data_IF_089172406002
#
_entry.id   IF_089172406002
#
_cell.length_a   1.000
_cell.length_b   1.000
_cell.length_c   1.000
_cell.angle_alpha   90.00
_cell.angle_beta   90.00
_cell.angle_gamma   90.00
#
_symmetry.space_group_name_H-M   'P 1'
#
loop_
_entity.id
_entity.type
_entity.pdbx_description
1 polymer ?
#
# COMPACT_ATOMS: atom_id res chain seq x y z
N UNK A 1 22.12 -10.91 -4.55
CA UNK A 1 21.44 -11.48 -5.35
C UNK A 1 21.17 -13.17 -4.54
N UNK A 2 21.87 -14.01 -3.96
CA UNK A 2 22.01 -15.04 -3.12
C UNK A 2 20.47 -14.75 -1.65
N UNK A 3 21.08 -13.88 -0.93
CA UNK A 3 20.06 -13.18 -0.07
C UNK A 3 18.33 -13.34 -0.51
N UNK A 4 18.46 -12.43 -1.08
CA UNK A 4 16.87 -12.53 -1.77
C UNK A 4 16.22 -13.42 -2.16
N UNK A 5 16.87 -14.34 -2.60
CA UNK A 5 16.31 -15.83 -3.27
C UNK A 5 16.06 -16.42 -2.07
N UNK A 6 16.82 -16.62 -1.36
CA UNK A 6 16.86 -17.13 0.03
C UNK A 6 15.48 -17.43 0.92
N UNK A 7 15.13 -15.26 1.13
CA UNK A 7 14.06 -15.21 1.73
C UNK A 7 12.78 -14.93 0.70
N UNK A 8 13.01 -15.36 -0.58
CA UNK A 8 12.01 -15.10 -1.28
C UNK A 8 11.30 -16.64 -1.39
N UNK A 9 12.22 -17.41 -1.19
CA UNK A 9 11.86 -19.10 -1.37
C UNK A 9 11.27 -19.28 0.20
N UNK A 10 12.14 -18.91 1.68
CA UNK A 10 11.46 -19.27 2.46
C UNK A 10 10.31 -18.75 2.27
N UNK A 11 9.82 -17.26 2.10
CA UNK A 11 8.25 -16.74 2.03
C UNK A 11 7.23 -17.26 1.31
N UNK A 12 7.81 -17.96 0.38
CA UNK A 12 7.09 -18.68 -1.05
C UNK A 12 6.75 -20.29 0.47
N UNK A 13 7.50 -20.76 0.74
CA UNK A 13 7.51 -21.92 1.39
C UNK A 13 6.96 -21.72 2.47
N UNK A 14 7.13 -20.64 3.18
CA UNK A 14 5.99 -20.41 4.69
C UNK A 14 4.78 -20.47 4.20
N UNK A 15 4.41 -19.52 3.38
CA UNK A 15 3.28 -19.50 2.73
C UNK A 15 2.33 -20.35 2.17
N UNK A 16 3.21 -21.44 1.25
CA UNK A 16 2.87 -22.89 0.80
C UNK A 16 2.42 -23.61 1.93
N UNK A 17 2.97 -23.80 2.83
CA UNK A 17 2.73 -24.42 4.76
C UNK A 17 1.69 -24.06 5.33
N UNK A 18 0.94 -22.78 5.29
CA UNK A 18 0.69 -22.29 6.30
C UNK A 18 -0.77 -23.10 6.51
N UNK A 19 -1.27 -23.72 7.33
CA UNK A 19 -2.05 -24.85 7.33
C UNK A 19 -3.55 -24.10 8.00
N UNK A 20 -3.70 -22.87 8.18
CA UNK A 20 -4.51 -21.68 8.73
C UNK A 20 -5.22 -20.84 7.76
N UNK A 21 -4.63 -21.71 6.42
CA UNK A 21 -4.77 -20.75 5.25
C UNK A 21 -5.54 -22.60 4.84
N UNK A 22 -7.14 -22.14 4.42
CA UNK A 22 -7.39 -23.55 4.17
C UNK A 22 -7.03 -24.06 2.12
N UNK A 23 -6.27 -23.28 1.93
CA UNK A 23 -5.80 -23.87 0.39
C UNK A 23 -3.98 -23.88 0.28
N UNK A 24 -4.16 -24.98 0.67
CA UNK A 24 -2.26 -25.44 0.22
C UNK A 24 -2.58 -26.42 -0.99
N UNK A 25 -3.96 -26.25 -1.58
CA UNK A 25 -4.36 -26.54 -2.84
C UNK A 25 -4.13 -25.23 -3.90
N UNK A 26 -3.89 -25.65 -5.10
CA UNK A 26 -4.25 -24.82 -6.63
C UNK A 26 -5.20 -24.38 -6.93
N UNK A 27 -6.26 -25.06 -6.18
CA UNK A 27 -8.05 -23.80 -6.49
C UNK A 27 -7.77 -23.43 -5.36
N UNK A 28 -7.32 -23.04 -4.25
CA UNK A 28 -7.63 -22.02 -3.17
C UNK A 28 -6.48 -20.84 -3.66
N UNK A 29 -5.57 -21.36 -4.29
CA UNK A 29 -4.67 -20.30 -4.47
C UNK A 29 -5.16 -19.32 -6.14
N UNK A 30 -6.21 -19.85 -6.67
CA UNK A 30 -6.79 -19.74 -7.80
C UNK A 30 -7.85 -18.51 -7.14
N UNK A 31 -8.47 -18.91 -6.61
CA UNK A 31 -9.71 -18.12 -5.45
C UNK A 31 -8.96 -16.94 -5.06
N UNK A 32 -7.93 -17.25 -4.16
CA UNK A 32 -6.98 -16.29 -3.38
C UNK A 32 -6.91 -14.99 -4.63
N UNK A 33 -6.30 -15.21 -6.01
CA UNK A 33 -6.23 -14.63 -6.95
C UNK A 33 -7.18 -14.07 -7.30
N UNK A 34 -7.97 -14.40 -7.90
CA UNK A 34 -9.51 -14.20 -8.50
C UNK A 34 -10.08 -13.16 -7.48
N UNK A 35 -10.32 -13.42 -6.07
CA UNK A 35 -10.74 -12.34 -5.02
C UNK A 35 -9.62 -10.89 -5.13
N UNK A 36 -8.10 -10.95 -5.50
CA UNK A 36 -7.51 -10.45 -5.09
C UNK A 36 -7.86 -9.05 -6.40
N UNK A 37 -7.51 -10.10 -7.83
CA UNK A 37 -7.85 -9.05 -9.00
C UNK A 37 -9.65 -8.39 -9.19
N UNK A 38 -10.39 -9.23 -8.77
CA UNK A 38 -11.94 -8.98 -8.36
C UNK A 38 -11.65 -7.15 -7.37
N UNK A 39 -11.09 -7.32 -6.64
CA UNK A 39 -11.00 -5.82 -5.87
C UNK A 39 -10.23 -4.87 -6.22
N UNK A 40 -9.26 -5.49 -7.29
CA UNK A 40 -8.23 -4.58 -7.62
C UNK A 40 -8.64 -4.01 -9.04
N UNK A 41 -9.70 -4.83 -9.62
CA UNK A 41 -10.04 -4.26 -11.05
C UNK A 41 -10.68 -3.00 -11.23
N UNK A 42 -11.69 -2.80 -10.30
CA UNK A 42 -12.50 -1.82 -9.38
C UNK A 42 -11.98 -0.57 -9.16
N UNK A 43 -11.21 -0.35 -8.99
CA UNK A 43 -10.52 0.38 -8.07
C UNK A 43 -9.53 1.27 -9.56
N UNK A 44 -8.93 -0.10 -10.03
CA UNK A 44 -7.62 0.58 -11.30
C UNK A 44 -8.47 1.19 -12.52
N UNK A 45 -9.92 0.63 -12.48
CA UNK A 45 -10.98 1.49 -13.44
C UNK A 45 -11.36 2.88 -12.95
N UNK A 46 -11.90 2.80 -11.63
CA UNK A 46 -12.33 4.06 -11.24
C UNK A 46 -11.28 4.98 -11.15
N UNK A 47 -9.98 4.67 -10.77
CA UNK A 47 -8.72 5.45 -10.56
C UNK A 47 -8.89 6.01 -12.35
N UNK A 48 -8.83 5.03 -13.34
CA UNK A 48 -8.54 5.48 -15.10
C UNK A 48 -9.86 6.67 -15.39
N UNK A 49 -10.90 6.70 -14.79
CA UNK A 49 -12.23 7.30 -15.02
C UNK A 49 -11.70 8.40 -14.40
N UNK A 50 -11.40 8.41 -13.19
CA UNK A 50 -11.85 9.68 -11.99
C UNK A 50 -11.92 10.99 -12.34
N UNK A 51 -10.91 11.52 -13.74
CA UNK A 51 -11.06 12.69 -13.86
C UNK A 51 -12.18 12.87 -14.88
N UNK A 52 -12.36 12.07 -15.47
CA UNK A 52 -13.76 12.10 -16.38
C UNK A 52 -15.07 12.40 -15.22
N UNK A 53 -15.13 11.76 -14.11
CA UNK A 53 -16.48 11.54 -13.44
C UNK A 53 -15.88 12.97 -12.53
N UNK A 54 -15.01 13.14 -12.34
CA UNK A 54 -14.55 14.82 -11.49
C UNK A 54 -14.77 15.52 -12.23
N UNK A 55 -14.84 16.08 -13.88
CA UNK A 55 -15.48 17.32 -14.52
C UNK A 55 -16.54 17.57 -14.51
N UNK A 56 -17.40 15.73 -14.44
CA UNK A 56 -18.92 15.94 -15.06
C UNK A 56 -19.48 16.36 -13.19
N UNK A 57 -18.78 15.67 -11.89
CA UNK A 57 -19.47 16.30 -10.97
C UNK A 57 -18.75 18.06 -10.69
N UNK A 58 -17.94 18.49 -11.29
CA UNK A 58 -17.35 19.37 -10.84
C UNK A 58 -16.74 20.33 -11.66
N UNK A 59 -18.10 20.54 -12.69
CA UNK A 59 -17.39 21.48 -14.04
C UNK A 59 -16.75 22.61 -13.36
N UNK A 60 -16.75 23.75 -13.04
CA UNK A 60 -15.80 24.85 -12.73
C UNK A 60 -14.67 24.18 -11.91
N UNK A 61 -14.32 23.04 -11.86
CA UNK A 61 -12.81 22.60 -11.12
C UNK A 61 -11.96 22.09 -11.71
N UNK A 62 -10.70 22.46 -11.27
CA UNK A 62 -9.46 21.70 -12.23
C UNK A 62 -9.57 20.28 -11.72
N UNK A 63 -10.38 19.21 -12.48
CA UNK A 63 -9.64 17.73 -11.63
C UNK A 63 -8.79 17.52 -11.74
N UNK A 64 -7.60 17.94 -12.29
CA UNK A 64 -6.04 17.42 -11.80
C UNK A 64 -5.58 18.28 -10.41
N UNK A 65 -6.14 19.17 -10.04
CA UNK A 65 -5.72 20.00 -8.73
C UNK A 65 -6.63 19.05 -7.74
N UNK A 66 -8.47 18.24 -8.09
CA UNK A 66 -8.81 17.62 -6.85
C UNK A 66 -8.17 16.12 -6.64
N UNK A 67 -7.41 15.55 -7.76
CA UNK A 67 -6.71 14.47 -8.04
C UNK A 67 -5.91 14.97 -7.01
N UNK A 68 -5.11 15.71 -7.21
CA UNK A 68 -3.61 16.38 -6.62
C UNK A 68 -3.85 16.29 -4.60
N UNK A 69 -5.00 17.12 -4.57
CA UNK A 69 -5.90 17.26 -3.38
C UNK A 69 -6.03 15.69 -2.71
N UNK A 70 -6.54 15.05 -3.14
CA UNK A 70 -7.45 13.71 -2.76
C UNK A 70 -5.74 12.76 -2.90
N UNK A 71 -4.91 12.72 -3.43
CA UNK A 71 -3.51 12.16 -2.89
C UNK A 71 -3.35 12.26 -1.69
N UNK A 72 -3.35 13.69 -1.25
CA UNK A 72 -3.16 13.93 0.41
C UNK A 72 -3.74 13.11 1.23
N UNK A 73 -4.81 13.31 0.62
CA UNK A 73 -5.94 12.14 1.88
C UNK A 73 -5.63 10.54 1.79
N UNK A 74 -4.73 10.17 1.29
CA UNK A 74 -4.63 8.65 0.71
C UNK A 74 -3.52 8.47 1.71
N UNK A 75 -2.46 9.55 2.23
CA UNK A 75 -1.53 8.83 2.97
C UNK A 75 -1.78 8.33 4.17
N UNK A 76 -2.41 9.04 4.57
CA UNK A 76 -2.64 8.53 6.46
C UNK A 76 -3.99 7.60 5.87
N UNK A 77 -4.72 6.98 5.37
CA UNK A 77 -5.52 5.58 5.21
C UNK A 77 -4.34 5.13 4.76
N UNK A 78 -3.71 4.93 4.03
CA UNK A 78 -2.70 4.06 3.73
C UNK A 78 -1.58 3.57 4.73
N UNK A 79 -1.24 4.48 5.40
CA UNK A 79 -0.54 4.71 6.83
C UNK A 79 -1.16 3.66 7.49
N UNK A 80 -2.42 3.82 8.03
CA UNK A 80 -2.98 3.25 8.93
C UNK A 80 -3.49 1.70 8.48
N UNK A 81 -4.00 1.69 7.34
CA UNK A 81 -3.81 0.48 7.05
C UNK A 81 -2.78 -0.59 6.69
N UNK A 82 -1.82 -0.10 6.69
CA UNK A 82 -0.44 -0.82 7.25
C UNK A 82 -0.20 -1.20 8.53
N UNK A 83 -0.46 -0.20 9.22
CA UNK A 83 0.03 -0.41 10.57
C UNK A 83 -1.18 -1.24 11.36
N UNK A 84 -2.27 -1.22 10.86
CA UNK A 84 -2.96 -2.40 11.93
C UNK A 84 -3.01 -3.57 11.22
N UNK A 85 -2.77 -4.04 9.71
CA UNK A 85 -2.75 -5.18 8.89
C UNK A 85 -1.30 -5.46 8.56
N UNK A 86 -0.04 -5.21 9.14
CA UNK A 86 1.15 -5.35 8.80
C UNK A 86 1.90 -5.69 9.58
N UNK A 87 2.23 -7.07 10.28
CA UNK A 87 2.88 -7.32 11.08
C UNK A 87 4.21 -6.18 10.99
N UNK A 88 4.97 -5.70 12.75
CA UNK A 88 6.21 -4.76 12.97
C UNK A 88 7.17 -5.67 12.14
N UNK A 89 7.78 -4.50 11.41
CA UNK A 89 9.66 -5.05 10.78
C UNK A 89 10.14 -5.49 11.63
N UNK A 90 10.22 -5.71 13.06
CA UNK A 90 11.11 -6.14 14.11
C UNK A 90 10.59 -7.96 13.83
N UNK A 91 9.40 -8.56 14.18
CA UNK A 91 8.69 -9.27 13.48
C UNK A 91 9.14 -10.43 12.69
N UNK A 92 9.58 -9.30 11.62
CA UNK A 92 9.68 -10.00 9.87
C UNK A 92 11.34 -9.84 10.10
N UNK A 93 11.99 -9.50 10.44
CA UNK A 93 13.37 -9.49 10.45
C UNK A 93 13.81 -10.43 11.51
N UNK A 94 13.28 -10.64 12.88
CA UNK A 94 13.89 -11.10 14.07
C UNK A 94 14.16 -13.11 13.98
N UNK A 95 13.44 -13.05 12.90
CA UNK A 95 13.80 -14.85 12.67
C UNK A 95 14.91 -15.00 11.11
N UNK A 96 15.12 -13.89 10.64
CA UNK A 96 16.37 -13.91 9.80
C UNK A 96 17.99 -13.22 10.56
N UNK A 97 17.73 -12.35 12.18
CA UNK A 97 18.57 -11.86 12.56
C UNK A 97 20.06 -12.81 12.71
N UNK A 98 19.07 -14.38 13.41
CA UNK A 98 20.07 -15.34 13.64
C UNK A 98 20.66 -16.32 12.51
N UNK A 99 20.06 -16.33 11.50
CA UNK A 99 20.92 -16.62 10.49
C UNK A 99 22.11 -16.39 9.39
N UNK A 100 23.22 -16.86 8.90
CA UNK A 100 24.11 -16.73 8.55
C UNK A 100 24.18 -15.70 7.13
N UNK A 101 23.09 -14.40 7.07
CA UNK A 101 23.01 -13.72 6.27
C UNK A 101 23.51 -12.27 6.44
N UNK A 102 24.39 -11.50 5.56
CA UNK A 102 24.45 -9.92 5.84
C UNK A 102 23.69 -9.43 6.21
N UNK A 103 24.00 -8.67 6.92
CA UNK A 103 22.87 -7.36 7.12
C UNK A 103 22.27 -6.81 6.12
N UNK A 104 23.20 -5.87 4.97
CA UNK A 104 23.04 -5.25 3.70
C UNK A 104 22.03 -6.24 3.18
N UNK A 105 22.01 -7.73 2.85
CA UNK A 105 21.35 -8.56 2.33
C UNK A 105 20.06 -8.61 2.46
N UNK A 106 19.87 -9.12 3.73
CA UNK A 106 18.63 -8.79 4.62
C UNK A 106 17.68 -7.18 4.37
N UNK A 107 18.50 -6.28 4.73
CA UNK A 107 18.10 -4.69 4.05
C UNK A 107 17.63 -4.76 2.50
N UNK A 108 18.37 -5.01 1.65
CA UNK A 108 17.94 -4.95 0.48
C UNK A 108 16.94 -5.89 0.43
N UNK A 109 16.73 -7.17 0.63
CA UNK A 109 15.57 -7.71 0.94
C UNK A 109 14.22 -7.80 1.11
N UNK A 110 14.41 -6.99 2.30
CA UNK A 110 13.10 -6.34 2.70
C UNK A 110 12.67 -5.31 2.09
N UNK A 111 13.53 -4.68 1.21
CA UNK A 111 12.85 -3.23 0.71
C UNK A 111 12.39 -4.15 -0.26
N UNK A 112 12.76 -5.03 -1.24
CA UNK A 112 12.24 -5.75 -2.44
C UNK A 112 10.69 -6.11 -2.07
N UNK A 113 10.61 -7.20 -0.93
CA UNK A 113 9.75 -8.01 -0.38
C UNK A 113 8.34 -6.67 -0.07
N UNK A 114 8.86 -5.11 0.91
CA UNK A 114 8.40 -4.28 0.92
C UNK A 114 7.39 -3.68 -0.69
N UNK A 115 8.01 -3.73 -1.42
CA UNK A 115 7.48 -3.13 -2.55
C UNK A 115 6.56 -4.25 -3.19
N UNK A 116 6.55 -5.08 -3.05
CA UNK A 116 5.78 -6.20 -3.21
C UNK A 116 4.38 -6.80 -2.44
N UNK A 117 4.01 -5.73 -1.09
CA UNK A 117 3.11 -5.34 -0.36
C UNK A 117 2.07 -5.25 -1.44
N UNK A 118 0.72 -6.30 -0.84
CA UNK A 118 -0.68 -5.73 -0.87
C UNK A 118 -0.91 -4.35 -1.00
N UNK A 119 -0.72 -3.79 0.31
CA UNK A 119 -0.49 -2.01 0.34
C UNK A 119 0.12 -1.22 -1.17
N UNK A 120 1.28 -1.69 -1.25
CA UNK A 120 2.02 -1.08 -2.56
C UNK A 120 1.29 -1.44 -4.06
N UNK A 121 0.74 -2.42 -4.07
CA UNK A 121 0.11 -2.94 -5.22
C UNK A 121 -1.29 -2.02 -5.42
N UNK A 122 -2.02 -2.12 -4.23
CA UNK A 122 -3.28 -1.14 -3.70
C UNK A 122 -2.36 0.64 -3.82
N UNK A 123 -1.54 1.56 -3.93
CA UNK A 123 -1.37 2.32 -4.23
C UNK A 123 -0.57 2.44 -5.59
N UNK A 124 0.22 1.66 -6.38
CA UNK A 124 0.12 1.53 -7.85
C UNK A 124 -1.08 1.40 -8.56
N UNK A 125 -2.13 0.70 -8.39
CA UNK A 125 -2.80 0.41 -9.09
C UNK A 125 -3.79 1.53 -9.00
N UNK A 126 -3.69 2.75 -7.90
CA UNK A 126 -4.53 3.84 -7.91
C UNK A 126 -3.89 5.03 -8.30
N UNK A 127 -2.46 4.91 -8.45
CA UNK A 127 -1.72 6.35 -9.26
C UNK A 127 -1.82 6.09 -10.94
N UNK A 128 -1.44 4.63 -11.34
CA UNK A 128 -0.77 4.36 -12.17
C UNK A 128 -2.02 4.47 -13.42
N UNK A 129 -3.40 4.01 -13.04
CA UNK A 129 -4.35 4.43 -14.62
C UNK A 129 -4.44 6.19 -14.13
N UNK A 130 -4.64 6.92 -12.90
CA UNK A 130 -4.35 8.05 -12.96
C UNK A 130 -3.74 9.01 -13.88
N UNK A 131 -2.29 8.02 -13.71
CA UNK A 131 -1.16 9.17 -14.28
C UNK A 131 -1.21 8.54 -15.80
N UNK A 132 -1.57 7.69 -16.31
CA UNK A 132 -1.92 7.31 -17.82
C UNK A 132 -3.33 8.19 -18.57
N UNK A 133 -3.91 8.08 -17.33
CA UNK A 133 -5.63 8.51 -18.17
C UNK A 133 -5.33 10.62 -18.12
N UNK A 134 -4.71 10.78 -16.91
CA UNK A 134 -5.16 12.81 -16.67
C UNK A 134 -3.47 13.09 -16.81
N UNK A 135 -2.41 12.50 -16.69
CA UNK A 135 -0.78 13.28 -16.28
C UNK A 135 0.28 13.25 -17.36
N UNK A 136 0.04 11.80 -17.87
CA UNK A 136 1.11 11.27 -19.34
C UNK A 136 0.29 12.13 -20.52
N UNK A 137 -0.95 11.91 -20.97
CA UNK A 137 -1.73 12.76 -22.07
C UNK A 137 -1.53 14.44 -22.17
N UNK A 138 -1.22 14.75 -20.40
CA UNK A 138 -1.43 16.55 -20.35
C UNK A 138 -0.10 17.06 -20.17
N UNK A 139 1.16 16.73 -19.71
CA UNK A 139 2.41 17.11 -19.43
C UNK A 139 3.37 16.71 -20.30
N UNK A 140 4.22 17.29 -20.46
CA UNK A 140 5.45 16.74 -20.73
C UNK A 140 5.97 15.71 -20.59
N UNK A 141 6.50 14.70 -21.14
CA UNK A 141 7.07 13.71 -20.39
C UNK A 141 8.22 13.70 -19.35
N UNK A 142 8.50 14.50 -19.00
CA UNK A 142 9.83 14.32 -17.89
C UNK A 142 8.55 15.21 -16.71
N UNK A 143 8.08 16.59 -17.17
CA UNK A 143 6.68 16.95 -15.75
C UNK A 143 6.52 15.16 -15.31
N UNK A 144 5.82 14.78 -16.52
CA UNK A 144 4.73 13.83 -16.20
C UNK A 144 5.39 12.51 -15.41
N UNK A 145 6.70 12.41 -15.61
CA UNK A 145 7.36 11.09 -15.11
C UNK A 145 7.59 11.68 -13.44
N UNK A 146 8.47 13.25 -13.62
CA UNK A 146 8.08 13.50 -11.92
C UNK A 146 7.17 13.43 -10.85
N UNK A 147 5.61 14.07 -11.85
CA UNK A 147 4.94 13.24 -11.06
C UNK A 147 4.40 12.32 -10.53
N UNK A 148 4.59 10.99 -11.54
CA UNK A 148 4.72 10.10 -11.10
C UNK A 148 5.60 8.78 -10.01
N UNK A 149 6.62 10.35 -9.92
CA UNK A 149 7.74 9.39 -9.35
C UNK A 149 7.08 10.60 -7.49
N UNK A 150 6.48 11.63 -7.51
CA UNK A 150 6.49 12.13 -6.72
C UNK A 150 5.07 11.39 -5.80
N UNK A 151 4.13 11.17 -6.56
CA UNK A 151 2.83 10.13 -6.25
C UNK A 151 3.43 9.25 -5.91
N UNK A 152 4.23 8.32 -6.60
CA UNK A 152 4.65 6.87 -5.82
C UNK A 152 5.25 7.44 -4.66
N UNK A 153 6.32 7.96 -4.36
CA UNK A 153 6.70 8.68 -2.70
C UNK A 153 6.14 8.61 -1.89
N UNK A 154 4.76 9.33 -2.57
CA UNK A 154 3.67 10.11 -1.45
C UNK A 154 2.76 8.63 -1.47
N UNK A 155 2.58 7.99 -2.05
CA UNK A 155 1.50 6.62 -1.99
C UNK A 155 1.95 5.37 -1.47
N UNK A 156 3.55 5.45 -1.93
CA UNK A 156 4.29 4.07 -0.95
C UNK A 156 5.13 4.11 -0.04
N UNK A 157 5.90 5.14 -0.29
CA UNK A 157 7.52 5.43 0.90
C UNK A 157 6.77 6.04 2.13
N UNK A 158 6.13 6.88 1.62
CA UNK A 158 5.62 7.71 3.02
C UNK A 158 4.71 6.69 3.88
N UNK A 159 3.74 6.21 3.76
CA UNK A 159 3.40 5.43 4.21
C UNK A 159 3.61 3.83 5.02
N UNK A 160 4.68 4.11 4.44
CA UNK A 160 5.57 2.71 5.11
C UNK A 160 6.27 3.42 6.43
N UNK A 161 7.15 4.17 5.93
CA UNK A 161 7.58 4.86 7.14
C UNK A 161 6.69 5.45 8.09
N UNK A 162 5.68 5.68 7.84
CA UNK A 162 4.73 6.27 8.88
C UNK A 162 3.85 5.50 9.47
N UNK A 163 3.83 3.73 9.02
CA UNK A 163 3.48 2.71 9.65
C UNK A 163 4.52 2.37 10.45
N UNK A 164 5.89 2.41 10.36
CA UNK A 164 6.98 2.23 10.90
C UNK A 164 6.62 2.84 12.05
N UNK A 165 7.49 4.09 11.88
CA UNK A 165 6.83 5.28 13.15
C UNK A 165 5.63 4.80 13.78
N UNK A 166 4.76 4.54 13.70
CA UNK A 166 3.83 4.52 14.35
C UNK A 166 4.16 3.21 15.14
N UNK A 167 4.41 2.29 14.72
CA UNK A 167 4.74 0.92 15.44
C UNK A 167 5.63 1.29 16.64
N UNK A 168 6.81 2.09 16.23
CA UNK A 168 7.72 2.22 17.36
C UNK A 168 6.94 3.21 18.41
N UNK A 169 6.46 4.45 17.90
CA UNK A 169 5.76 4.84 18.94
C UNK A 169 4.55 4.25 20.05
N UNK A 170 3.53 3.32 19.14
CA UNK A 170 2.42 2.78 19.68
C UNK A 170 2.67 1.35 20.51
N UNK A 171 3.73 1.23 19.49
CA UNK A 171 3.95 -0.69 19.72
C UNK A 171 3.17 -1.26 19.27
N UNK A 172 2.57 -2.27 19.72
CA UNK A 172 1.79 -3.92 18.97
C UNK A 172 0.41 -3.94 19.15
N UNK A 173 0.06 -2.97 20.42
CA UNK A 173 -1.18 -2.92 20.23
C UNK A 173 -1.87 -1.63 20.95
N UNK A 174 -2.16 -0.84 20.07
CA UNK A 174 -2.52 0.67 20.29
C UNK A 174 -4.18 0.62 20.03
N UNK A 175 -5.20 -0.63 20.45
CA UNK A 175 -6.46 -0.69 21.18
C UNK A 175 -7.03 0.76 21.69
N UNK A 176 -6.33 1.44 22.45
CA UNK A 176 -6.56 2.57 23.91
C UNK A 176 -6.51 3.78 22.35
N UNK A 177 -5.55 3.77 21.59
CA UNK A 177 -5.29 4.69 20.33
C UNK A 177 -6.66 4.96 19.29
N UNK A 178 -6.76 3.55 18.94
CA UNK A 178 -7.67 3.22 18.02
C UNK A 178 -9.45 4.21 18.29
N UNK A 179 -9.48 3.39 19.52
CA UNK A 179 -10.60 4.08 20.86
C UNK A 179 -10.69 5.49 20.59
N UNK A 180 -9.34 6.22 20.76
CA UNK A 180 -9.25 7.35 20.95
C UNK A 180 -10.18 8.23 19.66
N UNK A 181 -9.25 7.71 18.28
CA UNK A 181 -9.01 8.04 17.06
C UNK A 181 -10.82 7.92 16.85
N UNK A 182 -11.08 6.97 16.68
CA UNK A 182 -12.93 6.43 16.69
C UNK A 182 -13.74 7.80 17.65
N UNK A 183 -13.42 7.32 18.61
CA UNK A 183 -14.35 8.53 19.69
C UNK A 183 -14.35 9.88 19.07
N UNK A 184 -13.12 10.49 18.42
CA UNK A 184 -12.57 11.75 18.20
C UNK A 184 -13.59 12.06 16.45
N UNK A 185 -13.30 11.30 15.96
CA UNK A 185 -14.26 11.21 14.76
C UNK A 185 -15.95 10.75 14.75
N UNK A 186 -15.76 9.97 16.00
CA UNK A 186 -17.29 10.20 16.32
C UNK A 186 -18.00 11.98 16.87
N UNK A 187 -17.25 12.02 17.74
CA UNK A 187 -17.36 13.84 18.00
C UNK A 187 -17.74 14.42 16.65
N UNK A 188 -16.82 14.51 15.45
CA UNK A 188 -16.97 15.18 14.69
C UNK A 188 -17.61 14.80 14.10
N UNK A 189 -18.60 13.66 13.46
CA UNK A 189 -19.39 13.37 12.67
C UNK A 189 -21.30 13.22 13.75
N UNK A 190 -20.76 13.34 14.99
CA UNK A 190 -22.33 14.02 16.08
C UNK A 190 -22.47 15.02 15.81
N UNK A 191 -21.71 15.89 15.34
CA UNK A 191 -22.03 17.68 15.58
C UNK A 191 -21.91 18.06 13.93
N UNK A 192 -22.29 17.24 13.01
CA UNK A 192 -22.24 18.16 11.53
C UNK A 192 -23.56 17.23 11.40
#
# INVERSE_FOLDING_TARGET
MRTLRILLRHRVTRWRRDPSWGTGTVAGQIVLLALLLFLLLPLGLGSYVSGDVLRELYPEANALRLINGGMLYLVPILTASRFFLQAPPSERVAAYATLPVSRTGLLNGQVVLFLLSIHTVFAVVLVGPVWVAEVATAWAPGAATVWLVMALLLTVVLPSHGANLLHLLLGRRPWGFVGALAGITLCFVADA
#
